data_IF_403978000320
#
_entry.id   IF_403978000320
#
_cell.length_a   1.000
_cell.length_b   1.000
_cell.length_c   1.000
_cell.angle_alpha   90.00
_cell.angle_beta   90.00
_cell.angle_gamma   90.00
#
_symmetry.space_group_name_H-M   'P 1'
#
loop_
_entity.id
_entity.type
_entity.pdbx_description
1 polymer ?
#
# COMPACT_ATOMS: atom_id res chain seq x y z
N UNK A 1 16.01 -35.36 14.82
CA UNK A 1 15.89 -34.66 13.65
C UNK A 1 14.02 -34.24 14.29
N UNK A 2 14.15 -32.91 14.10
CA UNK A 2 12.34 -32.13 14.31
C UNK A 2 11.78 -33.02 13.46
N UNK A 3 10.71 -33.38 13.97
CA UNK A 3 9.50 -34.15 13.45
C UNK A 3 8.74 -32.62 12.59
N UNK A 4 8.55 -32.61 11.52
CA UNK A 4 7.78 -31.26 11.19
C UNK A 4 6.48 -31.46 10.82
N UNK A 5 5.73 -32.96 11.03
CA UNK A 5 4.78 -33.55 10.86
C UNK A 5 3.86 -33.84 12.21
N UNK A 6 4.45 -33.49 13.05
CA UNK A 6 3.47 -33.07 14.64
C UNK A 6 2.64 -32.37 14.84
N UNK A 7 1.49 -32.43 15.15
CA UNK A 7 0.20 -31.92 15.52
C UNK A 7 0.66 -30.62 16.46
N UNK A 8 1.47 -30.96 17.25
CA UNK A 8 1.85 -29.80 18.31
C UNK A 8 2.67 -29.10 17.39
N UNK A 9 3.53 -28.88 16.29
CA UNK A 9 3.85 -28.03 15.85
C UNK A 9 3.22 -27.08 14.88
N UNK A 10 1.87 -28.09 13.86
CA UNK A 10 1.28 -27.05 13.70
C UNK A 10 0.22 -25.94 13.72
N UNK A 11 -0.42 -26.55 14.73
CA UNK A 11 -0.98 -25.56 15.73
C UNK A 11 -0.08 -24.48 16.68
N UNK A 12 0.82 -24.36 17.01
CA UNK A 12 1.96 -23.62 17.14
C UNK A 12 2.26 -22.66 16.23
N UNK A 13 1.80 -23.23 14.98
CA UNK A 13 2.15 -22.35 13.90
C UNK A 13 1.07 -21.38 13.32
N UNK A 14 0.17 -22.31 13.82
CA UNK A 14 -1.57 -21.67 13.37
C UNK A 14 -1.96 -20.38 14.37
N UNK A 15 -1.28 -21.07 15.42
CA UNK A 15 -1.65 -19.57 16.50
C UNK A 15 -0.72 -18.30 16.21
N UNK A 16 0.52 -18.53 15.82
CA UNK A 16 1.47 -17.55 15.15
C UNK A 16 0.75 -17.19 14.12
N UNK A 17 0.33 -17.41 12.91
CA UNK A 17 -0.04 -17.01 11.72
C UNK A 17 -1.22 -16.21 12.15
N UNK A 18 -2.66 -16.86 12.90
CA UNK A 18 -3.53 -15.81 13.77
C UNK A 18 -3.13 -14.39 14.40
N UNK A 19 -1.96 -14.57 15.05
CA UNK A 19 -0.86 -13.28 15.79
C UNK A 19 -0.99 -12.46 14.82
N UNK A 20 -0.21 -13.08 13.57
CA UNK A 20 0.00 -11.83 12.76
C UNK A 20 -1.02 -11.44 11.40
N UNK A 21 -2.26 -11.64 11.59
CA UNK A 21 -3.25 -11.75 10.73
C UNK A 21 -3.62 -10.23 11.55
N UNK A 22 -3.90 -10.59 13.08
CA UNK A 22 -4.28 -9.89 13.69
C UNK A 22 -3.45 -8.29 13.74
N UNK A 23 -2.18 -8.54 13.87
CA UNK A 23 -1.58 -7.62 14.06
C UNK A 23 -1.34 -6.49 12.54
N UNK A 24 -1.36 -7.29 11.70
CA UNK A 24 -1.35 -6.58 10.35
C UNK A 24 -3.07 -6.06 10.05
N UNK A 25 -3.61 -6.43 10.28
CA UNK A 25 -5.17 -5.63 10.57
C UNK A 25 -5.11 -4.80 11.23
N UNK A 26 -4.45 -4.82 12.10
CA UNK A 26 -4.58 -3.24 13.48
C UNK A 26 -3.63 -2.55 12.72
N UNK A 27 -2.71 -2.45 12.06
CA UNK A 27 -1.80 -1.73 11.02
C UNK A 27 -2.47 -1.11 9.59
N UNK A 28 -3.38 -2.40 9.47
CA UNK A 28 -4.07 -1.61 8.50
C UNK A 28 -5.21 -0.98 8.57
N UNK A 29 -6.22 -1.15 10.22
CA UNK A 29 -7.36 -0.35 10.61
C UNK A 29 -6.25 1.08 10.85
N UNK A 30 -4.96 1.20 11.62
CA UNK A 30 -4.39 2.37 11.70
C UNK A 30 -4.12 3.32 10.45
N UNK A 31 -3.63 2.58 9.50
CA UNK A 31 -3.65 3.28 8.41
C UNK A 31 -5.04 4.04 7.85
N UNK A 32 -6.04 3.25 8.21
CA UNK A 32 -7.32 3.46 7.57
C UNK A 32 -7.65 4.89 8.49
N UNK A 33 -7.82 5.02 9.99
CA UNK A 33 -7.45 6.17 10.77
C UNK A 33 -7.04 7.75 10.61
N UNK A 34 -6.09 7.49 10.43
CA UNK A 34 -4.79 8.19 10.28
C UNK A 34 -5.05 9.07 8.66
N UNK A 35 -5.75 8.82 8.08
CA UNK A 35 -6.41 8.86 7.08
C UNK A 35 -7.66 9.39 6.82
N UNK A 36 -8.07 9.10 7.54
CA UNK A 36 -9.79 9.22 7.25
C UNK A 36 -10.18 10.56 6.80
N UNK A 37 -9.45 11.37 7.56
CA UNK A 37 -9.76 13.19 6.87
C UNK A 37 -10.00 13.24 5.68
N UNK A 38 -8.58 12.71 4.85
CA UNK A 38 -8.41 12.55 3.57
C UNK A 38 -9.35 12.15 2.73
N UNK A 39 -9.96 10.93 3.38
CA UNK A 39 -10.93 9.97 2.76
C UNK A 39 -12.16 10.21 3.06
N UNK A 40 -12.99 10.92 4.25
CA UNK A 40 -13.84 11.58 4.05
C UNK A 40 -14.04 12.91 3.26
N UNK A 41 -12.87 13.57 3.16
CA UNK A 41 -12.66 14.85 2.09
C UNK A 41 -13.19 14.39 0.86
N UNK A 42 -12.64 13.16 0.33
CA UNK A 42 -12.79 12.64 -1.43
C UNK A 42 -14.35 11.70 -1.40
N UNK A 43 -14.51 11.46 -0.12
CA UNK A 43 -16.32 10.92 0.19
C UNK A 43 -17.16 12.32 0.06
N UNK A 44 -16.69 12.75 0.60
CA UNK A 44 -17.93 14.10 0.65
C UNK A 44 -18.13 14.83 -0.85
N UNK A 45 -16.76 15.02 -1.78
CA UNK A 45 -16.53 15.58 -2.89
C UNK A 45 -17.42 14.54 -3.84
N UNK A 46 -17.70 13.17 -3.61
CA UNK A 46 -18.27 12.72 -4.50
C UNK A 46 -19.73 12.87 -4.67
N UNK A 47 -20.40 12.71 -3.08
CA UNK A 47 -21.55 13.77 -3.18
C UNK A 47 -22.14 14.92 -3.34
N UNK A 48 -20.87 15.69 -3.21
CA UNK A 48 -21.30 17.07 -3.62
C UNK A 48 -21.63 17.38 -4.80
N UNK A 49 -20.79 16.55 -5.80
CA UNK A 49 -20.58 16.73 -7.34
C UNK A 49 -21.80 15.82 -7.90
N UNK A 50 -22.81 15.18 -7.01
CA UNK A 50 -23.77 14.31 -7.58
C UNK A 50 -25.00 15.36 -8.35
N UNK A 51 -25.06 16.78 -7.73
CA UNK A 51 -25.90 17.51 -7.81
C UNK A 51 -25.75 19.12 -8.80
N UNK A 52 -24.67 18.35 -9.78
CA UNK A 52 -24.78 19.48 -11.22
C UNK A 52 -24.72 18.56 -12.13
N UNK A 53 -25.36 18.43 -13.17
CA UNK A 53 -25.50 17.62 -14.32
C UNK A 53 -24.58 18.66 -15.43
N UNK A 54 -23.34 18.77 -15.01
CA UNK A 54 -22.96 19.78 -16.20
C UNK A 54 -20.95 18.95 -16.24
N UNK A 55 -21.01 17.71 -17.23
CA UNK A 55 -19.86 17.22 -18.00
C UNK A 55 -19.72 15.65 -17.69
N UNK A 56 -20.89 14.94 -18.50
CA UNK A 56 -21.28 13.70 -18.58
C UNK A 56 -20.27 12.84 -19.30
N UNK A 57 -19.08 13.40 -19.72
CA UNK A 57 -18.08 12.56 -20.52
C UNK A 57 -16.57 12.98 -19.77
N UNK A 58 -16.44 13.90 -19.22
CA UNK A 58 -15.20 14.38 -18.43
C UNK A 58 -15.41 13.79 -16.92
N UNK A 59 -16.32 13.57 -16.17
CA UNK A 59 -16.58 12.97 -14.71
C UNK A 59 -16.27 11.94 -15.03
N UNK A 60 -16.71 11.32 -15.56
CA UNK A 60 -16.72 9.60 -15.18
C UNK A 60 -15.35 8.91 -15.17
N UNK A 61 -14.39 9.38 -16.04
CA UNK A 61 -12.78 8.62 -15.89
C UNK A 61 -12.50 9.21 -14.46
N UNK A 62 -12.46 10.27 -13.84
CA UNK A 62 -12.12 10.69 -12.09
C UNK A 62 -12.97 10.43 -10.85
N UNK A 63 -14.05 10.08 -11.25
CA UNK A 63 -14.76 9.17 -10.45
C UNK A 63 -14.69 7.98 -10.45
N UNK A 64 -14.18 6.86 -11.79
CA UNK A 64 -13.77 5.62 -11.61
C UNK A 64 -12.62 5.37 -10.81
N UNK A 65 -11.67 6.46 -11.39
CA UNK A 65 -9.98 6.15 -10.50
C UNK A 65 -10.12 6.30 -8.32
N UNK A 66 -11.97 7.26 -8.40
CA UNK A 66 -11.60 7.25 -7.41
C UNK A 66 -12.93 6.18 -6.31
N UNK A 67 -13.57 5.91 -7.00
CA UNK A 67 -14.16 4.72 -6.75
C UNK A 67 -13.58 3.44 -6.80
N UNK A 68 -12.26 3.74 -7.75
CA UNK A 68 -11.13 2.18 -7.62
C UNK A 68 -10.58 2.02 -6.43
N UNK A 69 -9.74 3.62 -6.22
CA UNK A 69 -9.31 4.01 -4.58
C UNK A 69 -10.05 4.02 -3.48
N UNK A 70 -11.51 4.06 -3.26
CA UNK A 70 -11.77 3.09 -2.03
C UNK A 70 -12.13 2.09 -2.36
N UNK A 71 -12.75 1.38 -3.57
CA UNK A 71 -12.98 -0.22 -2.85
C UNK A 71 -11.41 -0.90 -3.04
N UNK A 72 -10.39 -0.67 -3.12
CA UNK A 72 -9.23 -1.33 -3.07
C UNK A 72 -8.69 -1.02 -1.45
N UNK A 73 -9.61 -0.11 -1.01
CA UNK A 73 -9.44 0.47 0.79
C UNK A 73 -10.07 -0.05 1.67
N UNK A 74 -11.20 0.10 1.48
CA UNK A 74 -12.85 -0.45 1.98
C UNK A 74 -12.97 -2.02 2.10
N UNK A 75 -12.54 -2.89 0.79
CA UNK A 75 -12.87 -4.52 0.52
C UNK A 75 -11.93 -4.71 1.43
N UNK A 76 -11.04 -4.63 1.69
CA UNK A 76 -10.01 -5.77 2.73
C UNK A 76 -10.02 -5.58 4.06
N UNK A 77 -10.67 -4.24 4.31
CA UNK A 77 -11.53 -4.07 5.89
C UNK A 77 -12.69 -4.98 6.28
N UNK A 78 -13.32 -4.96 4.69
CA UNK A 78 -14.95 -5.91 5.21
C UNK A 78 -14.17 -7.37 5.42
N UNK A 79 -13.19 -7.98 4.68
CA UNK A 79 -12.48 -9.35 4.32
C UNK A 79 -12.11 -9.44 5.70
N UNK A 80 -11.59 -9.08 6.92
CA UNK A 80 -11.06 -8.64 7.85
C UNK A 80 -12.25 -8.92 9.00
N UNK A 81 -13.15 -8.05 8.68
CA UNK A 81 -14.43 -8.15 9.73
C UNK A 81 -15.30 -9.10 9.42
N UNK A 82 -15.52 -9.46 8.37
CA UNK A 82 -15.59 -10.88 8.00
C UNK A 82 -15.22 -12.43 8.40
N UNK A 83 -14.30 -12.38 8.94
CA UNK A 83 -13.09 -13.43 9.52
C UNK A 83 -13.75 -14.67 10.01
N UNK A 84 -15.43 -14.12 11.14
CA UNK A 84 -15.57 -15.13 11.94
C UNK A 84 -17.03 -15.85 11.40
N UNK A 85 -17.18 -15.41 9.96
CA UNK A 85 -18.33 -15.90 9.81
C UNK A 85 -18.30 -16.83 8.47
N UNK A 86 -17.62 -16.57 7.24
CA UNK A 86 -17.11 -17.00 5.96
C UNK A 86 -16.01 -16.63 5.28
N UNK A 87 -14.90 -17.99 5.12
CA UNK A 87 -13.85 -17.78 5.02
C UNK A 87 -13.46 -18.26 3.30
N UNK A 88 -14.87 -18.03 2.69
CA UNK A 88 -14.91 -17.94 0.99
C UNK A 88 -15.09 -16.88 0.65
N UNK A 89 -16.26 -15.59 1.57
CA UNK A 89 -16.26 -15.01 1.33
C UNK A 89 -14.88 -13.36 2.01
N UNK A 90 -14.42 -14.17 2.99
CA UNK A 90 -13.01 -13.18 3.16
C UNK A 90 -11.78 -13.40 1.95
N UNK A 91 -11.44 -14.47 1.53
CA UNK A 91 -10.97 -14.91 0.62
C UNK A 91 -11.36 -14.01 -0.80
N UNK A 92 -12.44 -14.14 -1.04
CA UNK A 92 -13.04 -13.15 -2.39
C UNK A 92 -13.11 -11.68 -1.88
N UNK A 93 -13.10 -11.11 -0.91
CA UNK A 93 -13.02 -9.41 -0.76
C UNK A 93 -11.43 -9.45 -0.54
N UNK A 94 -10.61 -10.06 0.02
CA UNK A 94 -9.35 -10.11 -0.03
C UNK A 94 -8.57 -10.12 -2.03
N UNK A 95 -8.96 -11.12 -2.53
CA UNK A 95 -8.29 -11.18 -3.86
C UNK A 95 -9.53 -9.38 -4.62
N UNK A 96 -10.51 -9.54 -4.37
CA UNK A 96 -10.83 -7.92 -4.91
C UNK A 96 -9.94 -6.88 -4.75
N UNK A 97 -10.29 -6.84 -2.96
CA UNK A 97 -9.17 -5.06 -2.91
C UNK A 97 -7.83 -5.45 -3.67
N UNK A 98 -7.48 -6.42 -3.15
CA UNK A 98 -6.09 -6.75 -4.35
C UNK A 98 -6.38 -6.74 -6.07
N UNK A 99 -6.74 -7.09 -6.33
CA UNK A 99 -7.51 -6.38 -8.37
C UNK A 99 -7.23 -5.15 -8.21
N UNK A 100 -7.94 -4.66 -6.85
CA UNK A 100 -8.56 -2.91 -7.47
C UNK A 100 -6.79 -2.32 -7.03
N UNK A 101 -5.93 -2.74 -6.09
CA UNK A 101 -4.99 -1.92 -5.96
C UNK A 101 -3.78 -2.58 -6.78
N UNK A 102 -3.92 -3.73 -7.64
CA UNK A 102 -2.82 -3.43 -8.92
C UNK A 102 -3.32 -2.59 -10.05
N UNK A 103 -4.70 -2.18 -10.38
CA UNK A 103 -5.63 -1.69 -10.88
C UNK A 103 -4.97 0.21 -11.11
N UNK A 104 -4.59 0.20 -9.97
CA UNK A 104 -4.51 1.68 -9.39
C UNK A 104 -3.23 1.79 -9.87
N UNK A 105 -1.81 0.62 -9.81
CA UNK A 105 -0.74 0.50 -10.88
C UNK A 105 -0.87 0.39 -12.21
N UNK A 106 -1.62 -0.36 -12.73
CA UNK A 106 -1.68 -0.58 -14.48
C UNK A 106 -2.12 0.97 -14.32
N UNK A 107 -3.08 1.94 -14.02
CA UNK A 107 -3.59 3.18 -14.31
C UNK A 107 -2.01 4.25 -14.48
N UNK A 108 -1.22 4.36 -13.33
CA UNK A 108 0.18 4.78 -13.31
C UNK A 108 0.78 4.14 -14.27
N UNK A 109 0.84 3.26 -14.38
CA UNK A 109 1.99 2.46 -15.67
C UNK A 109 1.31 3.22 -17.25
N UNK A 110 0.12 3.23 -17.53
CA UNK A 110 -0.48 3.88 -18.55
C UNK A 110 0.13 5.63 -18.50
N UNK A 111 -0.24 5.84 -17.38
CA UNK A 111 0.15 7.77 -17.54
C UNK A 111 1.56 7.52 -17.43
N UNK A 112 2.43 7.13 -17.54
CA UNK A 112 4.15 7.29 -17.49
C UNK A 112 4.12 7.10 -18.51
N UNK A 113 3.84 5.74 -19.36
CA UNK A 113 3.99 5.46 -20.23
C UNK A 113 3.66 6.48 -21.89
N UNK A 114 3.25 7.49 -21.66
CA UNK A 114 2.37 8.34 -22.44
C UNK A 114 1.32 7.92 -23.64
N UNK A 115 0.60 6.58 -23.29
CA UNK A 115 -0.35 5.87 -23.64
C UNK A 115 0.27 5.03 -25.01
N UNK A 116 1.86 4.72 -24.72
CA UNK A 116 2.12 3.87 -25.85
C UNK A 116 1.44 2.65 -25.77
N UNK A 117 0.62 2.53 -26.86
CA UNK A 117 -0.21 1.12 -27.67
C UNK A 117 0.16 -0.10 -26.70
N UNK A 118 1.50 -0.33 -27.63
CA UNK A 118 2.24 -1.56 -26.71
C UNK A 118 2.28 -1.65 -25.62
N UNK A 119 2.97 -0.98 -24.65
CA UNK A 119 2.82 -1.21 -23.42
C UNK A 119 1.50 -1.39 -22.64
N UNK A 120 0.63 -0.43 -23.28
CA UNK A 120 -0.74 0.23 -22.37
C UNK A 120 -1.00 -1.38 -22.60
N UNK A 121 -1.16 -1.90 -23.58
CA UNK A 121 -2.05 -3.32 -24.39
C UNK A 121 -1.37 -4.12 -23.45
N UNK A 122 -0.15 -4.23 -23.35
CA UNK A 122 1.04 -5.18 -22.19
C UNK A 122 0.50 -5.38 -20.78
N UNK A 123 0.20 -4.44 -20.56
CA UNK A 123 0.04 -3.96 -19.10
C UNK A 123 -1.67 -4.31 -18.79
N UNK A 124 -2.04 -4.41 -19.66
CA UNK A 124 -3.58 -4.57 -19.54
C UNK A 124 -4.32 -5.82 -19.63
N UNK A 125 -3.50 -6.64 -21.08
CA UNK A 125 -3.27 -7.88 -20.81
C UNK A 125 -2.78 -8.88 -19.45
N UNK A 126 -1.49 -8.62 -18.82
CA UNK A 126 -1.41 -8.53 -17.82
C UNK A 126 -1.78 -8.74 -16.05
N UNK A 127 -2.73 -7.65 -16.38
CA UNK A 127 -3.44 -7.61 -15.95
C UNK A 127 -5.05 -8.02 -15.41
N UNK A 128 -5.65 -8.20 -16.67
CA UNK A 128 -6.64 -9.16 -17.08
C UNK A 128 -6.06 -10.79 -17.01
N UNK A 129 -4.89 -11.00 -17.13
CA UNK A 129 -4.37 -12.04 -16.86
C UNK A 129 -4.40 -12.45 -14.92
N UNK A 130 -3.84 -11.56 -14.19
CA UNK A 130 -3.98 -11.41 -13.04
C UNK A 130 -5.25 -11.78 -12.18
N UNK A 131 -6.31 -11.01 -12.89
CA UNK A 131 -7.87 -11.12 -12.79
C UNK A 131 -8.18 -12.76 -13.04
N UNK A 132 -8.03 -13.06 -14.20
CA UNK A 132 -8.42 -14.75 -14.36
C UNK A 132 -7.85 -15.44 -13.76
N UNK A 133 -6.42 -15.34 -13.25
CA UNK A 133 -5.91 -16.19 -11.94
C UNK A 133 -6.74 -16.10 -10.48
N UNK A 134 -6.78 -14.77 -9.92
CA UNK A 134 -7.96 -14.92 -9.32
C UNK A 134 -9.30 -15.47 -9.10
N UNK A 135 -9.66 -15.46 -10.20
CA UNK A 135 -11.02 -15.74 -10.40
C UNK A 135 -11.11 -17.68 -10.11
N UNK A 136 -9.75 -18.10 -11.26
CA UNK A 136 -9.53 -19.08 -10.83
C UNK A 136 -9.30 -20.15 -9.08
N UNK A 137 -8.82 -19.12 -8.63
CA UNK A 137 -7.96 -19.40 -6.78
C UNK A 137 -9.42 -19.44 -6.57
N UNK A 138 -10.29 -18.53 -6.63
CA UNK A 138 -11.73 -18.51 -5.86
C UNK A 138 -12.51 -19.40 -6.00
N UNK A 139 -12.55 -20.39 -7.10
CA UNK A 139 -13.57 -21.33 -7.92
C UNK A 139 -12.79 -22.66 -7.18
N UNK A 140 -11.42 -22.63 -7.68
CA UNK A 140 -10.93 -23.97 -6.81
C UNK A 140 -10.46 -24.02 -5.23
N UNK A 141 -10.92 -22.98 -5.05
CA UNK A 141 -10.72 -22.88 -3.10
C UNK A 141 -12.05 -23.87 -2.44
N UNK A 142 -11.73 -24.62 -2.49
CA UNK A 142 -12.61 -25.98 -1.39
C UNK A 142 -12.19 -25.41 0.06
N UNK A 143 -13.00 -25.50 0.76
CA UNK A 143 -12.83 -25.93 2.22
C UNK A 143 -13.45 -27.38 2.94
N UNK A 144 -12.37 -27.20 3.74
CA UNK A 144 -12.57 -28.96 4.29
C UNK A 144 -12.71 -29.02 5.83
N UNK A 145 -13.36 -29.58 6.98
CA UNK A 145 -13.81 -29.58 7.93
C UNK A 145 -12.22 -30.32 8.37
N UNK A 146 -11.64 -30.38 9.39
CA UNK A 146 -10.59 -30.58 9.53
C UNK A 146 -10.67 -31.00 11.31
N UNK A 147 -11.51 -31.97 11.59
CA UNK A 147 -11.81 -32.37 12.97
C UNK A 147 -10.51 -32.41 13.95
N UNK A 148 -9.00 -32.69 13.27
CA UNK A 148 -8.01 -32.84 14.43
C UNK A 148 -7.48 -31.43 15.29
N UNK A 149 -8.02 -30.39 14.27
CA UNK A 149 -7.83 -29.15 14.33
C UNK A 149 -8.69 -28.27 14.87
N UNK A 150 -9.80 -28.78 14.45
CA UNK A 150 -11.35 -28.31 15.35
C UNK A 150 -11.14 -26.86 14.19
N UNK A 151 -10.54 -26.84 12.84
CA UNK A 151 -10.20 -25.41 12.01
C UNK A 151 -10.80 -25.96 10.40
N UNK A 152 -11.35 -25.07 9.94
CA UNK A 152 -12.01 -25.07 8.36
C UNK A 152 -10.24 -24.78 7.25
N UNK A 153 -9.80 -25.72 7.11
CA UNK A 153 -9.00 -25.68 5.94
C UNK A 153 -9.11 -25.89 4.81
N UNK A 154 -8.31 -25.17 3.71
CA UNK A 154 -8.28 -25.47 2.71
C UNK A 154 -7.64 -26.73 1.85
N UNK A 155 -8.45 -26.80 1.13
CA UNK A 155 -8.31 -28.68 0.36
C UNK A 155 -7.48 -28.37 -0.72
N UNK A 156 -6.46 -28.92 -1.18
CA UNK A 156 -5.95 -28.52 -2.72
C UNK A 156 -5.00 -27.37 -2.88
N UNK A 157 -3.99 -27.57 -1.65
CA UNK A 157 -3.14 -26.14 -1.90
C UNK A 157 -2.53 -26.20 -3.25
N UNK A 158 -1.83 -27.72 -3.39
CA UNK A 158 -1.38 -27.97 -4.63
C UNK A 158 -1.64 -27.61 -6.01
N UNK A 159 -3.00 -27.13 -6.25
CA UNK A 159 -3.49 -26.61 -7.49
C UNK A 159 -3.60 -24.90 -7.58
N UNK A 160 -3.67 -24.60 -6.24
CA UNK A 160 -3.63 -22.99 -6.11
C UNK A 160 -1.89 -22.63 -6.04
N UNK A 161 -1.17 -22.99 -5.68
CA UNK A 161 0.58 -22.83 -5.86
C UNK A 161 0.42 -22.29 -7.28
N UNK A 162 0.02 -22.64 -8.23
CA UNK A 162 0.33 -22.45 -9.69
C UNK A 162 -0.12 -21.01 -9.90
N UNK A 163 -1.14 -20.66 -9.84
CA UNK A 163 -2.03 -19.55 -10.06
C UNK A 163 -1.56 -18.41 -9.06
N UNK A 164 -0.93 -18.57 -7.69
CA UNK A 164 -0.44 -18.17 -6.77
C UNK A 164 1.13 -17.67 -7.53
N UNK A 165 1.44 -18.36 -7.92
CA UNK A 165 3.30 -17.86 -8.98
C UNK A 165 2.63 -17.22 -9.87
N UNK A 166 1.60 -17.43 -11.17
CA UNK A 166 1.01 -16.43 -11.57
C UNK A 166 1.21 -15.48 -11.74
N UNK A 167 -0.06 -15.12 -10.40
CA UNK A 167 -0.16 -13.87 -9.54
C UNK A 167 1.05 -12.87 -9.39
N UNK A 168 2.11 -13.51 -8.66
CA UNK A 168 3.29 -12.91 -8.19
C UNK A 168 3.88 -12.68 -9.61
N UNK A 169 4.35 -13.25 -10.55
CA UNK A 169 4.74 -12.97 -11.89
C UNK A 169 4.44 -11.99 -12.54
N UNK A 170 3.03 -11.80 -12.55
CA UNK A 170 2.50 -11.05 -13.33
C UNK A 170 2.67 -9.42 -12.23
N UNK A 171 2.50 -9.38 -11.19
CA UNK A 171 3.06 -7.99 -10.46
C UNK A 171 4.33 -7.79 -10.83
N UNK A 172 5.28 -8.73 -10.84
CA UNK A 172 6.79 -8.57 -10.63
C UNK A 172 6.78 -7.76 -12.59
N UNK A 173 6.18 -8.39 -14.01
CA UNK A 173 6.21 -7.86 -14.48
C UNK A 173 5.28 -6.61 -14.74
N UNK A 174 4.16 -5.94 -13.91
CA UNK A 174 3.52 -4.35 -13.98
C UNK A 174 5.24 -3.92 -13.36
N UNK A 175 5.89 -4.26 -12.10
CA UNK A 175 6.54 -3.77 -11.30
C UNK A 175 7.80 -3.43 -12.19
N UNK A 176 7.85 -3.75 -12.65
CA UNK A 176 9.65 -4.35 -13.84
C UNK A 176 9.11 -3.12 -15.01
N UNK A 177 7.68 -2.88 -15.49
CA UNK A 177 7.15 -2.15 -16.53
C UNK A 177 7.42 -0.79 -15.91
N UNK A 178 6.83 -0.76 -14.51
CA UNK A 178 6.58 0.91 -14.28
C UNK A 178 8.03 1.34 -13.71
N UNK A 179 9.08 0.59 -13.54
CA UNK A 179 9.96 1.05 -12.71
C UNK A 179 11.16 1.03 -14.29
N UNK A 180 11.03 0.41 -15.50
CA UNK A 180 11.38 0.36 -16.77
C UNK A 180 10.90 2.24 -17.19
N UNK A 181 9.53 2.26 -16.91
CA UNK A 181 8.97 3.70 -17.35
C UNK A 181 9.43 5.10 -16.04
N UNK A 182 9.83 4.58 -15.18
CA UNK A 182 10.33 5.69 -14.64
C UNK A 182 11.61 5.98 -14.90
N UNK A 183 12.42 4.82 -15.44
CA UNK A 183 13.87 5.08 -15.24
C UNK A 183 14.41 5.84 -16.74
N UNK A 184 13.05 5.77 -17.80
CA UNK A 184 13.09 6.18 -19.25
C UNK A 184 12.84 7.70 -19.42
N UNK A 185 11.83 8.09 -17.93
CA UNK A 185 11.44 9.40 -17.97
C UNK A 185 12.92 10.35 -17.21
N UNK A 186 13.65 9.66 -16.28
CA UNK A 186 15.09 10.36 -15.57
C UNK A 186 15.67 11.18 -16.85
N UNK A 187 15.60 10.11 -17.86
CA UNK A 187 16.36 10.69 -18.90
C UNK A 187 16.51 11.57 -20.21
N UNK A 188 15.08 12.16 -19.79
CA UNK A 188 14.62 13.40 -20.34
C UNK A 188 14.66 14.56 -19.70
N UNK A 189 14.90 14.63 -18.07
CA UNK A 189 15.17 15.91 -17.55
C UNK A 189 14.57 17.39 -17.28
N UNK A 190 13.28 16.93 -17.01
CA UNK A 190 12.28 18.08 -17.03
C UNK A 190 11.08 17.54 -15.74
N UNK A 191 11.80 18.14 -14.50
CA UNK A 191 10.54 18.76 -13.95
C UNK A 191 10.79 17.79 -12.21
N UNK A 192 10.41 18.97 -11.67
CA UNK A 192 10.77 18.02 -9.71
C UNK A 192 9.56 17.37 -9.26
N UNK A 193 8.75 17.10 -10.41
CA UNK A 193 7.33 16.18 -10.38
C UNK A 193 8.05 14.72 -10.24
N UNK A 194 9.03 14.41 -11.34
CA UNK A 194 9.57 13.26 -11.39
C UNK A 194 10.75 12.87 -10.33
N UNK A 195 11.18 13.85 -8.99
CA UNK A 195 11.60 13.50 -8.04
C UNK A 195 10.95 12.78 -7.05
N UNK A 196 9.47 13.50 -6.92
CA UNK A 196 8.60 13.09 -6.11
C UNK A 196 8.11 11.84 -6.59
N UNK A 197 7.53 11.78 -7.65
CA UNK A 197 7.04 10.33 -8.06
C UNK A 197 8.04 9.42 -8.03
N UNK A 198 9.00 9.46 -7.97
CA UNK A 198 10.89 8.72 -7.66
C UNK A 198 10.72 8.29 -6.60
N UNK A 199 10.47 9.00 -6.10
CA UNK A 199 11.21 8.87 -4.52
C UNK A 199 10.26 8.25 -3.64
N UNK A 200 8.59 8.83 -3.38
CA UNK A 200 7.50 7.96 -3.12
C UNK A 200 7.06 6.80 -3.59
N UNK A 201 7.37 7.08 -5.30
CA UNK A 201 6.82 5.52 -5.64
C UNK A 201 7.85 4.51 -5.44
N UNK A 202 9.40 4.74 -5.63
CA UNK A 202 10.71 3.47 -6.06
C UNK A 202 10.33 3.15 -4.17
N UNK A 203 10.25 3.78 -3.37
CA UNK A 203 10.26 3.07 -1.53
C UNK A 203 9.27 2.36 -1.88
N UNK A 204 7.79 2.62 -1.93
CA UNK A 204 6.73 1.59 -1.60
C UNK A 204 6.82 0.69 -2.61
N UNK A 205 7.50 0.60 -3.66
CA UNK A 205 7.81 -0.85 -4.90
C UNK A 205 8.71 -1.43 -4.47
N UNK A 206 10.03 -1.29 -3.60
CA UNK A 206 10.60 -2.13 -2.94
C UNK A 206 10.46 -2.68 -1.97
N UNK A 207 9.43 -2.20 -1.12
CA UNK A 207 8.74 -2.50 0.10
C UNK A 207 7.27 -3.66 -0.59
N UNK A 208 6.70 -3.12 -1.52
CA UNK A 208 5.88 -4.43 -1.91
C UNK A 208 7.10 -5.75 -2.63
N UNK A 209 8.13 -5.64 -3.42
CA UNK A 209 8.76 -6.50 -4.32
C UNK A 209 9.22 -7.57 -2.82
N UNK A 210 9.93 -6.93 -1.96
CA UNK A 210 10.38 -7.47 -0.72
C UNK A 210 9.46 -8.45 -0.07
N UNK A 211 8.06 -8.04 0.12
CA UNK A 211 6.96 -8.99 0.31
C UNK A 211 6.68 -9.58 -0.02
N UNK A 212 6.95 -9.69 -0.96
CA UNK A 212 6.69 -10.77 -2.59
C UNK A 212 7.93 -11.94 -2.53
N UNK A 213 8.83 -11.46 -1.97
CA UNK A 213 10.16 -12.64 -1.88
C UNK A 213 10.08 -13.92 -1.53
N UNK A 214 9.62 -14.00 -0.26
CA UNK A 214 9.09 -15.13 0.59
C UNK A 214 8.45 -15.94 0.08
N UNK A 215 7.03 -15.82 -0.76
CA UNK A 215 6.58 -16.69 -1.77
C UNK A 215 7.36 -17.70 -2.70
N UNK A 216 8.23 -16.77 -3.30
CA UNK A 216 9.08 -16.95 -4.63
C UNK A 216 10.17 -17.72 -4.38
N UNK A 217 11.19 -17.15 -2.92
CA UNK A 217 12.37 -18.02 -2.81
C UNK A 217 12.07 -19.53 -2.13
N UNK A 218 11.07 -19.58 -2.05
CA UNK A 218 10.51 -21.53 -1.46
C UNK A 218 9.91 -22.03 -2.98
N UNK A 219 9.98 -21.57 -3.94
CA UNK A 219 9.14 -22.37 -4.80
C UNK A 219 11.13 -22.60 -5.81
N UNK A 220 11.65 -22.14 -5.65
CA UNK A 220 13.03 -22.20 -6.91
C UNK A 220 14.35 -22.90 -5.87
N UNK A 221 13.40 -23.36 -4.29
CA UNK A 221 14.52 -23.94 -3.55
C UNK A 221 13.96 -25.75 -3.69
N UNK A 222 13.45 -26.22 -5.03
CA UNK A 222 13.00 -27.53 -4.84
C UNK A 222 14.39 -28.61 -4.87
N UNK A 223 14.91 -28.37 -3.92
CA UNK A 223 15.81 -29.43 -2.73
C UNK A 223 15.07 -29.55 -1.69
N UNK A 224 14.06 -30.86 -1.86
CA UNK A 224 13.77 -31.29 -0.34
C UNK A 224 14.28 -30.93 1.26
N UNK A 225 13.65 -29.58 1.46
CA UNK A 225 13.25 -28.68 2.63
C UNK A 225 11.93 -29.08 2.90
N UNK A 226 11.53 -30.04 3.50
CA UNK A 226 10.47 -30.12 4.71
C UNK A 226 9.86 -28.38 5.19
N UNK A 227 8.58 -27.85 4.00
CA UNK A 227 8.02 -26.64 4.67
C UNK A 227 6.60 -27.56 5.26
N UNK A 228 6.15 -27.83 6.26
CA UNK A 228 4.71 -27.49 6.45
C UNK A 228 3.92 -26.73 5.60
N UNK A 229 2.88 -27.51 5.05
CA UNK A 229 2.02 -26.63 4.36
C UNK A 229 1.02 -25.73 5.21
N UNK A 230 1.12 -25.58 5.68
CA UNK A 230 0.57 -23.97 6.48
C UNK A 230 1.43 -23.17 5.96
N UNK A 231 2.87 -22.93 6.19
CA UNK A 231 3.94 -21.76 6.29
C UNK A 231 3.73 -20.94 4.87
N UNK A 232 3.50 -21.64 3.64
CA UNK A 232 3.63 -20.85 2.52
C UNK A 232 2.17 -20.10 2.41
N UNK A 233 0.82 -20.16 3.10
CA UNK A 233 -0.31 -19.48 3.75
C UNK A 233 0.26 -18.35 4.43
N UNK A 234 1.25 -18.32 5.33
CA UNK A 234 1.10 -17.69 6.11
C UNK A 234 2.56 -16.53 5.63
N UNK A 235 3.42 -16.57 4.98
CA UNK A 235 3.87 -15.77 3.91
C UNK A 235 2.68 -14.96 2.89
N UNK A 236 1.77 -15.67 3.04
CA UNK A 236 1.16 -14.61 1.32
C UNK A 236 0.19 -13.94 1.60
N UNK A 237 -0.53 -13.90 3.21
CA UNK A 237 -1.09 -13.12 3.57
C UNK A 237 -0.80 -11.42 3.90
N UNK A 238 0.16 -11.07 4.05
CA UNK A 238 1.03 -9.98 4.41
C UNK A 238 0.78 -9.04 2.53
N UNK A 239 1.47 -9.60 2.00
CA UNK A 239 1.50 -9.50 0.46
C UNK A 239 0.44 -8.29 0.17
N UNK A 240 -0.83 -8.88 -0.51
CA UNK A 240 -2.13 -7.80 -0.88
C UNK A 240 -2.23 -6.87 0.09
N UNK A 241 -2.26 -7.05 1.54
CA UNK A 241 -2.55 -5.57 2.43
C UNK A 241 -1.23 -5.03 1.99
N UNK A 242 -0.27 -5.00 2.22
CA UNK A 242 1.21 -3.85 1.99
C UNK A 242 1.15 -3.51 0.47
N UNK A 243 0.20 -4.15 -0.39
CA UNK A 243 0.27 -3.92 -1.77
C UNK A 243 -1.06 -2.45 -1.90
N UNK A 244 -2.36 -2.83 -0.94
CA UNK A 244 -3.05 -1.75 -0.96
C UNK A 244 -2.71 -1.01 -0.10
N UNK A 245 -2.11 -0.60 0.99
CA UNK A 245 -1.03 0.22 1.48
C UNK A 245 -0.47 0.86 0.85
N UNK A 246 0.74 0.50 0.07
CA UNK A 246 1.95 1.27 -0.92
C UNK A 246 1.00 1.69 -2.60
N UNK A 247 -0.27 0.85 -2.68
CA UNK A 247 -1.16 1.80 -3.58
C UNK A 247 -1.96 2.65 -3.53
N UNK A 248 -2.32 2.61 -2.39
CA UNK A 248 -3.60 3.85 -1.48
C UNK A 248 -2.40 5.00 -1.30
N UNK A 249 -1.10 4.92 -0.43
CA UNK A 249 -0.06 5.85 -0.25
C UNK A 249 0.32 6.57 -1.10
N UNK A 250 0.57 5.80 -2.09
CA UNK A 250 1.38 6.03 -3.45
C UNK A 250 0.11 7.27 -4.78
N UNK A 251 -1.40 6.81 -4.29
CA UNK A 251 -2.23 7.79 -4.76
C UNK A 251 -2.42 8.64 -4.17
N UNK A 252 -2.24 8.80 -2.77
CA UNK A 252 -2.52 10.14 -2.12
C UNK A 252 -1.67 11.20 -2.28
N UNK A 253 -0.49 10.71 -2.35
CA UNK A 253 1.00 11.55 -2.45
C UNK A 253 1.00 12.50 -3.97
N UNK A 254 0.19 11.59 -4.87
CA UNK A 254 -0.04 12.20 -6.34
C UNK A 254 -1.07 13.30 -6.37
N UNK A 255 -2.20 13.17 -5.36
CA UNK A 255 -3.23 13.91 -5.12
C UNK A 255 -2.94 15.02 -4.41
N UNK A 256 -2.16 14.94 -3.40
CA UNK A 256 -1.96 16.25 -3.01
C UNK A 256 -0.95 17.01 -3.80
N UNK A 257 -0.36 16.63 -4.29
CA UNK A 257 0.76 17.44 -5.43
C UNK A 257 0.23 18.03 -6.02
N UNK A 258 -0.91 17.33 -6.87
CA UNK A 258 -1.84 18.16 -7.94
C UNK A 258 -2.72 18.62 -7.06
N UNK A 259 -3.28 19.28 -6.23
CA UNK A 259 -3.90 20.00 -5.46
C UNK A 259 -2.90 21.51 -5.28
N UNK A 260 -1.97 21.19 -4.92
CA UNK A 260 -1.12 21.90 -4.73
C UNK A 260 -0.43 22.84 -6.04
N UNK A 261 -0.36 22.15 -7.15
CA UNK A 261 0.13 22.81 -8.33
C UNK A 261 -1.02 23.38 -8.93
N UNK A 262 -2.30 23.35 -8.53
CA UNK A 262 -3.44 23.83 -9.16
C UNK A 262 -3.50 25.28 -8.48
N UNK A 263 -3.27 25.37 -7.10
CA UNK A 263 -3.02 26.41 -6.49
C UNK A 263 -2.59 27.68 -7.06
N UNK A 264 -1.02 26.78 -7.32
CA UNK A 264 0.10 28.14 -7.79
C UNK A 264 -0.46 28.74 -9.16
N UNK A 265 -0.86 27.79 -9.76
CA UNK A 265 -1.51 28.25 -11.31
C UNK A 265 -2.82 28.85 -11.56
N UNK A 266 -3.23 29.25 -10.24
CA UNK A 266 -4.54 30.25 -10.05
C UNK A 266 -4.05 31.50 -9.30
N UNK A 267 -2.88 31.36 -9.07
CA UNK A 267 -2.54 32.81 -8.28
C UNK A 267 -1.33 33.56 -9.37
N UNK A 268 -0.90 33.08 -10.27
CA UNK A 268 0.24 33.30 -11.27
C UNK A 268 -0.81 33.93 -12.74
N UNK A 269 -1.95 34.00 -12.95
CA UNK A 269 -2.28 34.75 -14.34
C UNK A 269 -3.39 35.54 -13.73
N UNK A 270 -2.84 37.10 -13.64
CA UNK A 270 -2.83 37.83 -13.71
C UNK A 270 -1.99 38.99 -14.32
N UNK A 271 -1.53 39.14 -15.83
CA UNK A 271 -0.47 39.76 -16.12
C UNK A 271 -1.27 41.06 -16.50
N UNK A 272 -2.34 41.40 -16.17
CA UNK A 272 -3.12 42.82 -16.44
C UNK A 272 -3.11 43.42 -15.59
N UNK A 273 -2.45 44.45 -14.81
CA UNK A 273 -2.12 44.80 -13.36
C UNK A 273 -3.63 45.91 -13.23
N UNK A 274 -4.39 45.23 -12.82
CA UNK A 274 -6.42 45.46 -12.44
C UNK A 274 -5.96 44.45 -11.11
N UNK A 275 -5.04 45.26 -10.12
CA UNK A 275 -5.70 45.00 -8.36
C UNK A 275 -6.88 46.01 -8.02
N UNK A 276 -8.49 44.80 -8.84
CA UNK A 276 -9.75 45.50 -8.89
C UNK A 276 -10.12 44.33 -7.12
N UNK A 277 -10.14 45.45 -6.17
CA UNK A 277 -11.02 45.34 -4.84
C UNK A 277 -11.91 43.65 -5.18
N UNK A 278 -11.03 42.87 -4.72
CA UNK A 278 -11.94 41.56 -4.58
C UNK A 278 -12.35 41.49 -3.44
N UNK A 279 -13.64 42.09 -2.56
CA UNK A 279 -13.95 42.28 -1.31
C UNK A 279 -13.81 41.02 -0.70
N UNK A 280 -12.93 41.43 0.01
CA UNK A 280 -12.89 39.86 0.75
C UNK A 280 -13.93 39.95 1.55
N UNK A 281 -15.13 38.65 0.93
CA UNK A 281 -16.24 38.42 2.10
C UNK A 281 -15.91 38.50 3.35
N UNK A 282 -16.41 39.50 4.32
CA UNK A 282 -16.30 39.72 5.46
C UNK A 282 -16.25 38.16 6.25
N UNK A 283 -15.56 38.11 6.56
CA UNK A 283 -15.79 36.61 7.77
C UNK A 283 -16.10 37.12 9.14
N UNK A 284 -17.30 37.01 9.22
CA UNK A 284 -17.97 37.77 10.34
C UNK A 284 -17.49 37.11 11.70
N UNK A 285 -16.26 38.00 12.61
CA UNK A 285 -15.84 37.52 13.65
C UNK A 285 -17.36 37.75 14.31
N UNK A 286 -17.54 36.69 14.62
CA UNK A 286 -18.88 36.61 15.83
C UNK A 286 -18.22 37.39 16.68
N UNK A 287 -19.42 38.85 17.07
CA UNK A 287 -19.88 39.51 18.04
C UNK A 287 -19.76 38.87 19.59
N UNK A 288 -19.22 39.28 20.76
CA UNK A 288 -19.47 39.16 21.78
C UNK A 288 -20.30 38.92 23.12
N UNK A 289 -20.27 38.31 24.01
CA UNK A 289 -20.77 38.58 25.45
C UNK A 289 -20.27 37.70 26.04
N UNK A 290 -19.52 37.99 27.47
CA UNK A 290 -19.80 39.31 28.11
C UNK A 290 -18.43 39.96 28.77
N UNK A 291 -18.59 41.26 29.02
CA UNK A 291 -17.58 41.83 29.80
C UNK A 291 -17.78 41.72 31.51
N UNK A 292 -17.00 41.26 32.19
CA UNK A 292 -17.08 40.72 33.78
C UNK A 292 -15.69 42.09 34.17
N UNK A 293 -15.40 42.97 34.38
CA UNK A 293 -14.22 43.61 35.16
C UNK A 293 -14.71 43.36 36.26
N UNK A 294 -13.96 43.01 37.55
CA UNK A 294 -12.73 43.46 38.23
C UNK A 294 -11.71 43.03 38.86
N UNK A 295 -10.73 44.01 39.15
CA UNK A 295 -9.44 44.11 40.05
C UNK A 295 -9.36 43.24 41.21
N UNK A 296 -7.76 43.04 41.44
CA UNK A 296 -7.28 42.51 42.31
C UNK A 296 -6.08 41.89 42.42
N UNK A 297 -5.15 42.54 42.50
CA UNK A 297 -3.34 42.02 42.26
C UNK A 297 -3.28 41.65 43.87
N UNK A 298 -2.01 40.16 43.46
CA UNK A 298 -1.49 39.84 44.80
C UNK A 298 -0.15 39.54 43.96
N UNK A 299 0.70 39.28 44.32
CA UNK A 299 1.81 39.06 43.92
C UNK A 299 2.40 37.46 44.73
N UNK A 300 2.65 36.31 44.05
CA UNK A 300 3.41 35.73 44.46
C UNK A 300 4.06 34.78 43.43
N UNK A 301 5.19 33.85 43.17
CA UNK A 301 6.11 33.42 42.55
C UNK A 301 5.75 31.95 42.64
N UNK A 302 5.83 31.40 41.52
CA UNK A 302 5.62 29.78 40.85
C UNK A 302 6.60 29.84 39.65
N UNK A 303 7.70 29.11 39.76
CA UNK A 303 8.52 28.36 38.67
C UNK A 303 8.34 27.02 38.30
N UNK A 304 7.38 27.00 37.57
CA UNK A 304 7.10 25.60 37.27
C UNK A 304 7.83 25.48 35.59
N UNK A 305 8.97 24.70 35.50
CA UNK A 305 10.11 24.07 34.56
C UNK A 305 8.95 23.12 34.22
N UNK A 306 8.48 22.52 33.10
CA UNK A 306 8.07 21.06 32.54
C UNK A 306 8.55 21.22 30.90
N UNK A 307 9.74 21.01 31.11
CA UNK A 307 10.37 19.91 29.97
C UNK A 307 9.95 19.24 30.09
N UNK A 308 9.02 18.87 28.34
CA UNK A 308 9.53 17.57 27.98
C UNK A 308 9.83 17.30 27.04
N UNK A 309 11.20 16.64 26.41
CA UNK A 309 11.69 16.54 25.38
C UNK A 309 10.77 15.43 24.54
N UNK A 310 10.57 16.14 23.15
CA UNK A 310 10.35 14.97 21.67
C UNK A 310 11.76 14.35 21.69
N UNK A 311 11.92 13.33 22.00
CA UNK A 311 12.90 12.79 21.55
C UNK A 311 12.98 12.54 19.92
N UNK A 312 14.22 13.25 18.97
CA UNK A 312 13.83 12.92 17.49
C UNK A 312 14.55 11.44 17.25
N UNK A 313 14.10 10.36 17.03
CA UNK A 313 14.69 9.45 16.43
C UNK A 313 15.50 9.54 15.16
N UNK A 314 17.27 10.19 15.08
CA UNK A 314 17.98 10.31 14.52
C UNK A 314 18.65 8.78 14.28
N UNK A 315 17.97 8.60 12.76
CA UNK A 315 19.17 7.07 12.11
C UNK A 315 20.57 7.33 12.09
N UNK A 316 21.38 6.83 12.94
CA UNK A 316 22.74 7.19 12.97
C UNK A 316 23.10 6.15 11.54
N UNK A 317 23.79 7.02 10.41
CA UNK A 317 24.30 6.19 9.32
C UNK A 317 25.42 6.23 9.99
N UNK A 318 26.08 4.43 10.05
CA UNK A 318 27.43 3.92 10.23
C UNK A 318 27.86 3.93 8.97
N UNK A 319 28.79 5.06 8.82
CA UNK A 319 30.22 4.64 7.48
C UNK A 319 31.53 3.91 8.56
N UNK A 320 31.25 2.75 7.73
CA UNK A 320 31.93 1.79 8.10
C UNK A 320 33.56 1.65 6.46
N UNK A 321 34.16 2.49 6.86
CA UNK A 321 35.19 2.05 5.57
C UNK A 321 36.25 1.25 5.69
N UNK A 322 36.70 0.92 4.37
CA UNK A 322 37.64 -0.05 4.29
C UNK A 322 38.88 -0.17 5.14
N UNK A 323 39.29 -1.20 5.74
CA UNK A 323 40.96 -1.25 5.61
C UNK A 323 41.29 -2.95 5.18
N UNK A 324 42.31 -2.85 4.10
CA UNK A 324 43.16 -3.81 3.09
C UNK A 324 44.17 -4.20 3.17
N UNK A 325 44.12 -5.59 3.61
CA UNK A 325 45.47 -6.41 3.71
C UNK A 325 45.73 -7.76 3.88
N UNK A 326 45.67 -8.47 2.43
CA UNK A 326 47.02 -9.17 1.87
C UNK A 326 47.86 -10.17 2.62
N UNK A 327 48.33 -11.24 2.25
CA UNK A 327 49.31 -11.92 2.49
C UNK A 327 48.00 -13.20 2.85
N UNK A 328 48.40 -14.31 2.25
CA UNK A 328 48.98 -14.77 1.80
C UNK A 328 49.24 -16.57 2.10
N UNK A 329 49.89 -17.80 1.42
CA UNK A 329 49.84 -19.11 1.47
C UNK A 329 48.93 -20.23 1.48
N UNK A 330 48.77 -20.43 0.34
CA UNK A 330 49.62 -21.65 -0.14
C UNK A 330 49.50 -22.78 0.28
N UNK A 331 49.35 -24.05 -0.27
CA UNK A 331 49.32 -25.55 -0.26
C UNK A 331 48.32 -26.22 0.67
N UNK A 332 47.58 -27.02 0.22
CA UNK A 332 48.16 -28.72 -0.14
C UNK A 332 47.10 -29.72 -0.51
N UNK A 333 46.51 -30.26 -0.82
CA UNK A 333 45.95 -31.92 -0.43
C UNK A 333 44.85 -32.26 0.01
N UNK A 334 43.64 -33.15 -0.33
CA UNK A 334 44.02 -34.34 -0.02
C UNK A 334 42.58 -34.92 -0.96
N UNK A 335 42.67 -35.44 -1.71
CA UNK A 335 42.09 -37.04 -1.76
C UNK A 335 41.34 -37.76 -0.74
N UNK A 336 40.11 -38.32 -0.72
CA UNK A 336 39.48 -39.37 -1.32
C UNK A 336 37.74 -39.48 -1.07
#
# INVERSE_FOLDING_TARGET
MTNWHSPSLALTEYYAYVKLIHFLAGLYIWEMLVNLNFDYGVFTRIFQKRTRHASLMGGIKRDLILQLYLCARWIPLIAIILEMAYVTLVYLFSYLGFLFATALFLLRIVAVWERNKIVTTLATATWLANLAACMHCVVTARSTWVESLQVCGLSDVLKTRFSLLFIINTEFVLLILMLAGLLRWKSRGKGGIWQLLFTQGVVWFAVTAVADIPPLSRFGAQGEAFTTDGMDVVTQVPAPLIVSIAATRMYRGLSDYLVHSDIFHMVHVDPAGQLNNIPFGNFTTRPGAGNTSDTGGMQSGGQLTVGGSLTSLTFGSSNGAAKKAASGGDESHETV
#
